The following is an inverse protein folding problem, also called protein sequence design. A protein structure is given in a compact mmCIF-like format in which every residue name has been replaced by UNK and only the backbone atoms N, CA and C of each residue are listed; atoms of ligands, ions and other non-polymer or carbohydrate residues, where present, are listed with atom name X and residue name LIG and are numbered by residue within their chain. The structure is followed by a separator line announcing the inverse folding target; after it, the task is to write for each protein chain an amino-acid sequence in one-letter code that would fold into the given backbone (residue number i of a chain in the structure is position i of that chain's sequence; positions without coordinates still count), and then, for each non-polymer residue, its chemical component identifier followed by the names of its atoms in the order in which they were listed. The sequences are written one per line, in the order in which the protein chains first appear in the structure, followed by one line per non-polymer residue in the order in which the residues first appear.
data_IF_051442994137
#
_entry.id   IF_051442994137
#
_cell.length_a   1.000
_cell.length_b   1.000
_cell.length_c   1.000
_cell.angle_alpha   90.00
_cell.angle_beta   90.00
_cell.angle_gamma   90.00
#
_symmetry.space_group_name_H-M   'P 1'
#
loop_
_entity.id
_entity.type
_entity.pdbx_description
1 polymer ?
#
# COMPACT_ATOMS: atom_id res chain seq x y z
N UNK A 1 32.92 3.30 19.24
CA UNK A 1 31.89 1.77 19.37
C UNK A 1 30.97 1.99 18.72
N UNK A 2 30.93 1.14 17.19
CA UNK A 2 29.93 0.96 16.66
C UNK A 2 28.77 0.18 16.83
N UNK A 3 28.09 0.48 17.18
CA UNK A 3 26.34 -0.07 17.59
C UNK A 3 26.28 -0.95 16.27
N UNK A 4 26.35 -2.21 16.74
CA UNK A 4 25.92 -3.29 15.64
C UNK A 4 24.20 -2.70 14.76
N UNK A 5 24.06 -2.73 14.05
CA UNK A 5 22.46 -2.59 13.15
C UNK A 5 21.78 -3.88 13.28
N UNK A 6 22.00 -4.95 13.82
CA UNK A 6 21.18 -5.95 14.20
C UNK A 6 20.79 -5.57 15.41
N UNK A 7 21.05 -5.24 16.40
CA UNK A 7 20.99 -4.81 17.86
C UNK A 7 19.74 -3.86 17.85
N UNK A 8 19.80 -2.72 16.64
CA UNK A 8 19.10 -1.39 16.77
C UNK A 8 17.42 -2.04 16.54
N UNK A 9 17.45 -3.16 15.57
CA UNK A 9 16.15 -3.76 14.53
C UNK A 9 15.98 -4.56 15.67
N UNK A 10 16.30 -5.25 17.05
CA UNK A 10 15.88 -6.45 18.02
C UNK A 10 14.87 -5.17 18.63
N UNK A 11 15.68 -4.13 19.24
CA UNK A 11 14.64 -3.15 20.07
C UNK A 11 13.37 -2.63 19.40
N UNK A 12 13.89 -2.23 17.79
CA UNK A 12 12.60 -1.07 17.25
C UNK A 12 11.07 -2.45 17.19
N UNK A 13 11.37 -3.61 17.21
CA UNK A 13 10.91 -4.62 16.73
C UNK A 13 10.11 -4.73 18.61
N UNK A 14 11.14 -5.03 18.71
CA UNK A 14 10.04 -5.18 20.66
C UNK A 14 9.60 -3.86 21.10
N UNK A 15 9.83 -2.70 21.01
CA UNK A 15 8.60 -1.30 21.22
C UNK A 15 7.62 -1.50 20.59
N UNK A 16 7.89 -1.86 18.92
CA UNK A 16 7.15 -1.82 18.40
C UNK A 16 5.30 -3.18 18.76
N UNK A 17 5.66 -4.14 18.95
CA UNK A 17 4.99 -4.84 19.72
C UNK A 17 4.50 -5.18 21.25
N UNK A 18 5.58 -3.94 21.90
CA UNK A 18 4.48 -3.79 23.17
C UNK A 18 3.24 -2.51 23.16
N UNK A 19 4.06 -1.59 21.71
CA UNK A 19 3.17 -0.52 21.82
C UNK A 19 2.19 -1.03 21.60
N UNK A 20 1.92 -2.28 20.06
CA UNK A 20 0.68 -2.78 20.10
C UNK A 20 -0.05 -3.91 20.75
N UNK A 21 0.43 -4.33 21.53
CA UNK A 21 -0.68 -4.95 22.66
C UNK A 21 -0.44 -4.29 23.51
N UNK A 22 -0.39 -3.12 23.82
CA UNK A 22 -0.87 -1.88 25.07
C UNK A 22 -1.85 -0.89 23.98
N UNK A 23 -2.10 -0.81 23.12
CA UNK A 23 -2.86 0.17 22.29
C UNK A 23 -4.51 -1.23 22.46
N UNK A 24 -4.28 -1.79 21.90
CA UNK A 24 -5.50 -3.21 22.21
C UNK A 24 -5.55 -3.23 23.39
N UNK A 25 -4.88 -3.16 24.52
CA UNK A 25 -5.67 -3.71 25.63
C UNK A 25 -6.44 -1.97 26.35
N UNK A 26 -5.47 -1.16 26.19
CA UNK A 26 -6.24 -0.03 26.66
C UNK A 26 -7.72 0.70 25.97
N UNK A 27 -7.66 0.29 24.61
CA UNK A 27 -9.52 0.28 23.71
C UNK A 27 -10.27 -1.13 24.38
N UNK A 28 -9.58 -2.01 24.97
CA UNK A 28 -10.49 -3.00 25.44
C UNK A 28 -10.88 -2.56 26.73
N UNK A 29 -10.01 -2.54 27.83
CA UNK A 29 -10.09 -1.80 29.28
C UNK A 29 -11.27 -0.71 28.80
N UNK A 30 -11.17 0.41 28.07
CA UNK A 30 -11.59 1.76 28.46
C UNK A 30 -13.37 1.02 27.77
N UNK A 31 -14.07 0.25 26.79
CA UNK A 31 -14.97 -0.03 26.39
C UNK A 31 -15.57 -1.08 27.61
N UNK A 32 -14.67 -2.08 27.95
CA UNK A 32 -15.24 -2.63 29.14
C UNK A 32 -15.75 -1.81 30.38
N UNK A 33 -14.72 -1.33 31.02
CA UNK A 33 -14.88 -0.58 32.51
C UNK A 33 -15.56 0.84 32.34
N UNK A 34 -15.24 1.64 30.92
CA UNK A 34 -16.38 3.06 31.46
C UNK A 34 -17.64 2.61 31.76
N UNK A 35 -18.30 1.55 30.84
CA UNK A 35 -19.65 1.58 31.06
C UNK A 35 -20.30 1.11 32.16
N UNK A 36 -19.66 0.11 32.26
CA UNK A 36 -20.01 -0.45 33.91
C UNK A 36 -19.87 0.81 34.90
N UNK A 37 -18.71 1.19 35.23
CA UNK A 37 -18.45 2.31 35.86
C UNK A 37 -19.68 3.35 36.22
N UNK A 38 -19.78 4.01 34.99
CA UNK A 38 -21.33 4.23 35.12
C UNK A 38 -22.54 3.74 35.29
N UNK A 39 -22.58 2.55 34.79
CA UNK A 39 -23.31 2.27 35.42
C UNK A 39 -24.09 1.32 36.90
N UNK A 40 -22.65 1.86 37.22
CA UNK A 40 -22.77 1.71 39.05
C UNK A 40 -22.92 2.85 39.90
N UNK A 41 -22.51 4.33 38.72
CA UNK A 41 -22.72 5.34 39.63
C UNK A 41 -24.09 5.55 39.46
N UNK A 42 -24.91 4.95 38.42
CA UNK A 42 -26.52 5.48 38.39
C UNK A 42 -27.27 4.81 39.63
N UNK A 43 -26.79 3.60 39.94
CA UNK A 43 -26.87 2.82 41.31
C UNK A 43 -27.06 4.11 42.38
N UNK A 44 -25.97 4.82 42.81
CA UNK A 44 -26.16 6.09 43.46
C UNK A 44 -27.01 7.25 43.44
N UNK A 45 -27.48 7.46 42.38
CA UNK A 45 -28.17 8.54 42.25
C UNK A 45 -29.54 8.11 43.16
N UNK A 46 -30.18 7.04 43.55
CA UNK A 46 -31.56 7.05 44.12
C UNK A 46 -31.22 7.10 45.15
N UNK A 47 -30.03 7.56 46.06
CA UNK A 47 -29.95 7.32 47.57
C UNK A 47 -29.61 8.87 48.08
N UNK A 48 -30.80 9.26 48.80
CA UNK A 48 -30.09 10.87 48.87
C UNK A 48 -29.07 11.33 49.86
N UNK A 49 -28.55 10.15 50.72
CA UNK A 49 -27.50 10.76 51.13
C UNK A 49 -26.18 10.75 50.12
N UNK A 50 -25.98 10.32 48.58
CA UNK A 50 -25.14 9.92 48.11
C UNK A 50 -24.41 11.20 46.96
N UNK A 51 -25.49 11.65 47.02
CA UNK A 51 -25.46 13.27 45.98
C UNK A 51 -24.23 14.09 45.10
N UNK A 52 -23.62 14.17 47.02
CA UNK A 52 -22.76 14.45 47.14
C UNK A 52 -21.55 13.77 46.23
N UNK A 53 -21.39 12.83 46.72
CA UNK A 53 -19.97 11.56 45.90
C UNK A 53 -20.58 11.40 44.78
N UNK A 54 -21.77 11.21 44.38
CA UNK A 54 -22.25 10.39 43.29
C UNK A 54 -21.94 12.00 41.79
N UNK A 55 -21.73 13.26 42.23
CA UNK A 55 -20.91 14.27 41.30
C UNK A 55 -19.97 14.33 41.33
N UNK A 56 -18.97 14.14 42.58
CA UNK A 56 -17.47 14.23 42.81
C UNK A 56 -17.21 12.89 41.95
N UNK A 57 -17.39 11.60 41.98
CA UNK A 57 -17.53 10.50 41.48
C UNK A 57 -17.75 10.80 39.97
N UNK A 58 -18.57 11.43 39.52
CA UNK A 58 -19.08 11.70 38.16
C UNK A 58 -17.77 12.24 37.29
N UNK A 59 -17.58 13.15 38.32
CA UNK A 59 -16.54 14.48 37.53
C UNK A 59 -15.02 13.58 37.41
N UNK A 60 -14.99 13.07 38.62
CA UNK A 60 -13.23 12.22 38.41
C UNK A 60 -13.15 11.02 37.01
N UNK A 61 -14.69 10.24 36.73
CA UNK A 61 -14.68 9.60 35.94
C UNK A 61 -14.65 10.38 34.27
N UNK A 62 -15.39 11.52 34.83
CA UNK A 62 -15.10 12.26 33.06
C UNK A 62 -14.05 12.68 32.68
N UNK A 63 -13.47 13.36 34.07
CA UNK A 63 -11.47 13.76 33.61
C UNK A 63 -10.87 12.27 33.24
N UNK A 64 -10.82 11.23 33.76
CA UNK A 64 -10.35 9.76 33.34
C UNK A 64 -10.89 9.31 32.21
N UNK A 65 -12.44 9.65 31.54
CA UNK A 65 -12.20 9.46 29.70
C UNK A 65 -11.64 10.54 29.29
N UNK A 66 -11.39 11.36 29.76
CA UNK A 66 -10.25 12.62 28.81
C UNK A 66 -8.76 12.24 28.73
N UNK A 67 -8.68 11.99 29.91
CA UNK A 67 -7.30 11.44 29.99
C UNK A 67 -7.30 9.87 29.04
N UNK A 68 -8.20 8.90 29.25
CA UNK A 68 -7.57 7.80 28.12
C UNK A 68 -7.58 8.32 26.70
N UNK A 69 -8.26 8.99 26.37
CA UNK A 69 -8.14 9.25 25.06
C UNK A 69 -7.05 10.42 24.31
N UNK A 70 -6.91 11.04 25.37
CA UNK A 70 -5.89 11.62 25.38
C UNK A 70 -4.26 10.84 25.22
N UNK A 71 -4.20 10.11 26.12
CA UNK A 71 -2.92 8.81 26.39
C UNK A 71 -3.05 8.29 24.82
N UNK A 72 -4.52 7.46 24.18
CA UNK A 72 -4.80 6.97 22.86
C UNK A 72 -3.99 8.07 21.75
N UNK A 73 -4.50 9.33 22.09
CA UNK A 73 -3.79 10.40 21.40
C UNK A 73 -2.55 9.89 21.10
N UNK A 74 -1.84 10.55 22.01
CA UNK A 74 -0.33 10.47 22.18
C UNK A 74 0.20 9.29 21.95
N UNK A 75 -0.35 7.74 21.77
CA UNK A 75 0.18 7.03 21.28
C UNK A 75 -0.04 6.75 19.60
N UNK A 76 -0.80 7.95 19.32
CA UNK A 76 -1.39 8.05 17.39
C UNK A 76 -0.39 8.75 16.82
N UNK A 77 0.25 9.87 18.09
CA UNK A 77 0.92 10.86 17.84
C UNK A 77 2.17 10.65 17.17
N UNK A 78 2.60 9.13 16.90
CA UNK A 78 4.11 8.54 16.20
C UNK A 78 2.77 8.19 15.16
N UNK A 79 2.15 8.45 14.68
CA UNK A 79 1.84 7.88 13.44
C UNK A 79 1.21 9.67 12.27
N UNK A 80 0.75 10.18 13.22
CA UNK A 80 0.45 11.60 12.96
C UNK A 80 1.15 12.50 12.83
N UNK A 81 2.10 12.43 13.70
CA UNK A 81 3.81 13.94 14.04
C UNK A 81 4.40 13.39 12.72
N UNK A 82 3.71 13.45 11.83
CA UNK A 82 4.31 13.38 10.12
C UNK A 82 5.18 14.99 9.47
N UNK A 83 5.12 15.47 10.43
CA UNK A 83 5.59 16.84 10.32
C UNK A 83 6.09 17.94 12.01
N UNK A 84 7.27 18.13 11.66
CA UNK A 84 8.08 19.48 12.06
C UNK A 84 9.22 19.12 12.68
N UNK A 85 9.51 18.25 13.92
CA UNK A 85 11.19 18.61 13.85
C UNK A 85 12.47 17.89 13.76
N UNK A 86 12.25 16.73 12.99
CA UNK A 86 13.88 16.08 12.44
C UNK A 86 13.76 15.72 11.26
N UNK A 87 14.08 16.23 9.79
CA UNK A 87 14.94 15.34 8.98
C UNK A 87 14.29 15.93 8.03
N UNK A 88 14.42 16.74 6.88
CA UNK A 88 14.17 16.72 5.32
C UNK A 88 14.38 15.61 4.97
N UNK A 89 14.67 14.22 5.46
CA UNK A 89 14.67 13.14 4.36
C UNK A 89 14.00 11.66 5.12
N UNK A 90 12.96 11.93 5.58
CA UNK A 90 11.96 10.80 5.56
C UNK A 90 11.58 10.43 4.29
N UNK A 91 11.89 9.13 3.73
CA UNK A 91 12.14 8.11 2.43
C UNK A 91 10.38 8.45 2.76
N UNK A 92 9.98 8.08 0.93
CA UNK A 92 8.35 7.95 0.70
C UNK A 92 7.96 6.96 1.22
N UNK A 93 8.87 6.05 1.24
CA UNK A 93 8.60 4.73 2.26
C UNK A 93 7.92 4.44 3.79
N UNK A 94 8.60 5.29 4.48
CA UNK A 94 8.47 5.59 6.02
C UNK A 94 7.21 6.88 5.65
N UNK A 95 6.82 7.62 5.15
CA UNK A 95 5.37 8.18 5.15
C UNK A 95 4.44 7.25 4.63
N UNK A 96 4.26 6.18 3.86
CA UNK A 96 3.39 5.49 3.58
C UNK A 96 3.52 4.77 4.82
N UNK A 97 4.18 3.87 5.34
CA UNK A 97 4.71 3.01 6.27
C UNK A 97 3.66 4.00 7.87
N UNK A 98 3.69 5.06 7.87
CA UNK A 98 3.15 5.44 8.88
C UNK A 98 1.86 5.89 8.54
N UNK A 99 0.85 6.12 7.53
CA UNK A 99 -0.19 5.90 7.05
C UNK A 99 -0.83 4.64 7.35
N UNK A 100 -0.24 3.49 6.71
CA UNK A 100 -0.80 2.17 7.03
C UNK A 100 -0.79 1.63 8.42
N UNK A 101 0.22 2.15 9.22
CA UNK A 101 0.65 1.79 10.51
C UNK A 101 -0.86 2.48 11.54
N UNK A 102 -1.11 3.76 11.03
CA UNK A 102 -2.47 4.36 11.57
C UNK A 102 -3.87 4.24 11.29
N UNK A 103 -3.59 3.64 9.44
CA UNK A 103 -4.59 2.94 9.53
C UNK A 103 -5.59 1.64 9.84
N UNK A 104 -3.73 0.87 10.08
CA UNK A 104 -4.00 -0.51 11.19
C UNK A 104 -5.08 -0.27 12.27
N UNK A 105 -4.39 0.53 13.23
CA UNK A 105 -4.72 0.92 14.44
C UNK A 105 -6.18 1.49 13.91
N UNK A 106 -6.72 2.14 13.43
CA UNK A 106 -8.11 2.65 13.28
C UNK A 106 -8.91 1.28 13.04
N UNK A 107 -8.56 0.84 12.35
CA UNK A 107 -9.44 -0.65 11.52
C UNK A 107 -9.58 -1.75 12.74
N UNK A 108 -8.12 -1.86 13.57
CA UNK A 108 -8.46 -2.56 14.60
C UNK A 108 -9.87 -1.84 15.76
N UNK A 109 -9.74 -0.66 16.12
CA UNK A 109 -10.34 0.26 17.04
C UNK A 109 -12.04 0.08 16.73
N UNK A 110 -12.15 -0.21 15.56
CA UNK A 110 -13.75 -0.27 15.06
C UNK A 110 -14.46 -1.02 15.57
N UNK A 111 -13.57 -2.26 15.85
CA UNK A 111 -14.23 -3.40 16.59
C UNK A 111 -15.20 -3.33 18.08
N UNK A 112 -15.00 -1.92 18.95
CA UNK A 112 -15.11 -1.39 20.31
C UNK A 112 -15.52 -0.16 19.95
N UNK A 113 -17.40 0.23 19.54
CA UNK A 113 -18.13 0.82 19.31
C UNK A 113 -17.78 1.84 20.53
N UNK A 114 -17.88 1.63 21.72
CA UNK A 114 -18.27 3.08 22.87
C UNK A 114 -16.59 3.94 22.55
N UNK A 115 -15.61 3.25 22.33
CA UNK A 115 -14.84 3.75 22.73
C UNK A 115 -14.28 4.82 21.72
N UNK A 116 -14.56 3.94 20.06
CA UNK A 116 -14.26 4.69 18.94
C UNK A 116 -15.50 5.78 18.68
N UNK A 117 -16.48 5.88 18.86
CA UNK A 117 -17.54 6.76 19.32
C UNK A 117 -17.18 8.07 20.28
N UNK A 118 -16.41 7.87 21.73
CA UNK A 118 -16.00 9.19 21.97
C UNK A 118 -14.90 9.88 22.10
N UNK A 119 -14.19 8.40 20.96
CA UNK A 119 -12.54 9.30 20.69
C UNK A 119 -12.85 10.03 19.69
N UNK A 120 -13.79 9.69 18.47
CA UNK A 120 -14.28 10.56 17.46
C UNK A 120 -14.72 12.24 17.32
N UNK A 121 -15.47 11.98 18.91
CA UNK A 121 -16.27 12.67 19.35
C UNK A 121 -15.08 13.80 19.82
N UNK A 122 -13.99 13.58 20.27
CA UNK A 122 -13.17 14.33 20.94
C UNK A 122 -11.95 14.69 19.93
N UNK A 123 -11.44 13.47 19.13
CA UNK A 123 -10.51 13.85 18.24
C UNK A 123 -11.10 13.08 16.74
N UNK A 124 -11.83 14.10 16.02
CA UNK A 124 -12.58 13.74 14.64
C UNK A 124 -11.50 13.27 13.97
N UNK A 125 -12.01 11.78 13.22
CA UNK A 125 -10.87 10.85 12.79
C UNK A 125 -10.98 11.28 11.15
N UNK A 126 -11.66 12.44 10.84
CA UNK A 126 -11.27 12.97 9.72
C UNK A 126 -10.41 13.94 9.38
N UNK A 127 -10.33 14.32 10.30
CA UNK A 127 -9.01 15.74 10.16
C UNK A 127 -7.89 15.35 10.37
N UNK A 128 -7.66 14.01 10.87
CA UNK A 128 -6.52 12.97 10.99
C UNK A 128 -6.26 12.85 9.59
N UNK A 129 -7.16 12.13 8.69
CA UNK A 129 -6.76 11.95 7.53
C UNK A 129 -7.06 12.41 6.67
N UNK A 130 -7.87 14.35 6.60
CA UNK A 130 -7.34 14.95 6.03
C UNK A 130 -5.67 15.07 5.82
N UNK A 131 -5.43 15.27 7.23
CA UNK A 131 -3.76 15.77 7.62
C UNK A 131 -3.17 14.89 7.10
N UNK A 132 -3.35 13.51 7.27
CA UNK A 132 -2.34 12.52 6.50
C UNK A 132 -2.44 12.32 4.81
N UNK A 133 -3.29 12.59 4.39
CA UNK A 133 -3.62 12.63 2.97
C UNK A 133 -2.78 13.86 2.51
N UNK A 134 -2.42 14.97 2.96
CA UNK A 134 -2.10 15.89 2.95
C UNK A 134 -0.34 15.62 2.84
N UNK A 135 0.34 14.80 4.05
CA UNK A 135 1.51 14.49 4.14
C UNK A 135 1.77 13.25 2.98
N UNK A 136 0.95 12.99 2.92
CA UNK A 136 1.32 12.17 1.79
C UNK A 136 1.66 12.42 0.26
N UNK A 137 1.24 13.61 -0.25
CA UNK A 137 1.60 14.50 -1.16
C UNK A 137 2.74 15.07 -1.61
N UNK A 138 3.94 14.95 -1.38
CA UNK A 138 5.27 15.88 -0.91
C UNK A 138 5.28 16.92 -2.60
N UNK A 139 5.11 18.14 -1.87
CA UNK A 139 5.68 19.19 -2.88
C UNK A 139 5.80 19.11 -4.46
N UNK A 140 4.57 19.21 -5.49
CA UNK A 140 4.73 19.36 -6.39
C UNK A 140 3.31 19.46 -6.96
N UNK A 141 3.25 20.50 -6.99
CA UNK A 141 2.10 21.77 -7.03
C UNK A 141 0.57 21.91 -5.87
N UNK A 142 0.86 22.89 -5.51
CA UNK A 142 -0.54 23.87 -4.94
C UNK A 142 -1.80 23.70 -6.20
N UNK A 143 -2.55 22.29 -6.07
CA UNK A 143 -3.69 21.99 -6.56
C UNK A 143 -4.89 21.32 -5.93
N UNK A 144 -5.32 21.37 -4.59
CA UNK A 144 -5.93 20.89 -3.86
C UNK A 144 -7.45 21.24 -4.53
N UNK A 145 -7.58 19.95 -5.33
CA UNK A 145 -8.52 19.47 -6.26
C UNK A 145 -8.45 17.71 -6.39
N UNK A 146 -9.45 17.58 -5.38
CA UNK A 146 -9.30 15.76 -5.14
C UNK A 146 -10.23 15.39 -6.89
N UNK A 147 -9.59 14.19 -7.36
CA UNK A 147 -10.54 13.49 -8.43
C UNK A 147 -11.42 13.41 -8.87
N UNK A 148 -12.14 13.49 -7.63
CA UNK A 148 -13.74 13.83 -7.60
C UNK A 148 -14.40 15.11 -7.45
N UNK A 149 -13.37 16.25 -7.15
CA UNK A 149 -14.00 17.98 -7.18
C UNK A 149 -13.81 18.15 -8.57
N UNK A 150 -12.14 17.26 -9.16
CA UNK A 150 -12.06 18.21 -10.34
C UNK A 150 -12.94 17.04 -11.26
N UNK A 151 -13.65 16.18 -11.12
CA UNK A 151 -14.91 15.56 -11.67
C UNK A 151 -16.22 16.55 -11.73
N UNK A 152 -16.42 16.94 -10.59
CA UNK A 152 -17.47 17.77 -10.29
C UNK A 152 -17.49 19.23 -10.78
N UNK A 153 -16.29 19.94 -10.96
CA UNK A 153 -15.84 20.86 -11.71
C UNK A 153 -16.34 21.05 -13.41
N UNK A 154 -15.86 19.64 -13.65
CA UNK A 154 -16.03 19.28 -14.91
C UNK A 154 -17.04 19.10 -15.82
N UNK A 155 -17.85 18.19 -14.68
CA UNK A 155 -19.46 18.36 -15.01
C UNK A 155 -19.95 19.84 -14.80
N UNK A 156 -19.52 20.98 -14.17
CA UNK A 156 -20.27 21.82 -14.03
C UNK A 156 -20.09 22.73 -15.21
N UNK A 157 -19.21 22.78 -15.64
CA UNK A 157 -18.64 23.36 -17.20
C UNK A 157 -19.42 22.43 -18.45
N UNK A 158 -19.44 21.13 -18.62
CA UNK A 158 -20.03 20.45 -19.52
C UNK A 158 -21.85 20.20 -19.44
N UNK A 159 -22.04 20.82 -18.38
CA UNK A 159 -23.53 21.21 -18.14
C UNK A 159 -23.89 21.84 -19.13
N UNK A 160 -23.09 23.38 -18.95
CA UNK A 160 -23.37 24.39 -19.71
C UNK A 160 -23.51 24.34 -21.37
N UNK A 161 -21.82 23.87 -21.14
CA UNK A 161 -21.35 23.74 -22.54
C UNK A 161 -21.48 22.17 -22.96
N UNK A 162 -22.05 21.34 -23.39
CA UNK A 162 -22.10 20.08 -23.66
C UNK A 162 -21.22 19.64 -24.98
N UNK A 163 -20.83 20.69 -25.78
CA UNK A 163 -19.94 20.02 -26.83
C UNK A 163 -18.53 20.18 -26.49
N UNK A 164 -18.10 20.58 -25.15
CA UNK A 164 -17.03 20.96 -25.11
C UNK A 164 -16.18 18.90 -24.24
N UNK A 165 -14.67 18.87 -25.06
CA UNK A 165 -14.84 17.17 -24.17
C UNK A 165 -13.53 17.71 -22.87
N UNK A 166 -14.25 16.97 -21.84
CA UNK A 166 -13.83 16.71 -20.69
C UNK A 166 -12.10 17.13 -20.24
N UNK A 167 -11.37 17.08 -21.63
CA UNK A 167 -9.87 16.93 -20.91
C UNK A 167 -9.81 18.26 -21.43
N UNK A 168 -10.36 19.07 -22.37
CA UNK A 168 -10.24 20.20 -22.76
C UNK A 168 -10.16 20.98 -21.28
N UNK A 169 -11.76 20.52 -21.21
CA UNK A 169 -12.15 21.44 -20.13
C UNK A 169 -11.52 21.47 -18.74
N UNK A 170 -11.05 20.02 -18.60
CA UNK A 170 -9.83 19.76 -17.56
C UNK A 170 -8.71 20.65 -17.55
N UNK A 171 -8.80 21.32 -19.07
CA UNK A 171 -6.38 21.94 -19.24
C UNK A 171 -7.11 23.34 -18.85
N UNK A 172 -8.32 23.70 -19.26
CA UNK A 172 -9.16 24.94 -18.78
C UNK A 172 -9.10 25.21 -17.47
N UNK A 173 -9.41 24.06 -16.42
CA UNK A 173 -9.51 24.46 -14.89
C UNK A 173 -8.12 24.17 -14.40
N UNK A 174 -6.99 23.83 -14.94
CA UNK A 174 -5.60 23.70 -14.72
C UNK A 174 -5.37 25.34 -14.98
N UNK A 175 -5.98 25.85 -15.99
CA UNK A 175 -5.19 27.27 -16.33
C UNK A 175 -5.85 28.57 -15.19
N UNK A 176 -6.86 28.18 -15.58
CA UNK A 176 -7.95 29.26 -14.34
C UNK A 176 -8.04 28.76 -12.64
N UNK A 177 -7.01 28.49 -12.30
CA UNK A 177 -7.68 28.26 -10.82
C UNK A 177 -8.28 26.85 -10.09
N UNK A 178 -8.95 26.24 -11.24
CA UNK A 178 -10.14 25.22 -11.15
C UNK A 178 -11.21 26.27 -10.87
N UNK A 179 -11.35 27.58 -11.39
CA UNK A 179 -13.15 28.10 -10.85
C UNK A 179 -13.40 27.94 -12.42
N UNK A 180 -14.71 27.27 -12.46
CA UNK A 180 -15.72 26.61 -13.42
C UNK A 180 -16.10 28.12 -13.90
N UNK A 181 -17.26 29.49 -12.80
CA UNK A 181 -17.06 30.17 -13.24
C UNK A 181 -16.26 31.32 -14.33
N UNK A 182 -14.71 31.33 -14.37
CA UNK A 182 -14.16 31.61 -14.59
C UNK A 182 -13.89 31.22 -16.10
N UNK A 183 -13.48 29.97 -15.95
CA UNK A 183 -13.51 28.86 -17.64
C UNK A 183 -14.71 29.12 -18.33
N UNK A 184 -16.30 29.09 -17.52
CA UNK A 184 -17.42 29.56 -18.49
C UNK A 184 -17.55 30.98 -19.08
N UNK A 185 -16.55 32.27 -18.23
CA UNK A 185 -16.71 33.33 -18.81
C UNK A 185 -15.70 33.59 -20.23
N UNK A 186 -14.70 32.97 -19.49
CA UNK A 186 -13.94 33.21 -21.03
C UNK A 186 -14.02 32.56 -22.22
N UNK A 187 -15.29 31.27 -22.14
CA UNK A 187 -15.27 30.54 -23.11
C UNK A 187 -15.90 31.12 -23.80
N UNK A 188 -17.25 31.99 -23.06
CA UNK A 188 -18.54 32.53 -23.99
C UNK A 188 -18.31 33.74 -24.25
N UNK A 189 -17.27 34.59 -24.21
CA UNK A 189 -16.55 35.56 -24.10
C UNK A 189 -15.53 35.39 -25.36
N UNK A 190 -15.34 34.46 -25.50
CA UNK A 190 -14.46 34.07 -26.61
C UNK A 190 -12.87 34.30 -26.11
N UNK A 191 -12.43 34.64 -24.93
CA UNK A 191 -11.68 35.02 -24.77
C UNK A 191 -10.34 34.53 -23.96
N UNK A 192 -10.29 33.24 -24.28
CA UNK A 192 -9.31 32.27 -24.16
C UNK A 192 -8.05 32.54 -24.36
N UNK A 193 -6.96 31.85 -23.47
CA UNK A 193 -5.40 32.28 -23.91
C UNK A 193 -5.24 31.63 -25.06
N UNK A 194 -4.25 32.07 -25.92
CA UNK A 194 -4.01 31.52 -27.44
C UNK A 194 -3.27 29.94 -27.12
N UNK A 195 -2.97 29.59 -25.99
CA UNK A 195 -2.54 28.19 -25.78
C UNK A 195 -3.45 27.52 -25.42
N UNK A 196 -4.37 27.97 -25.17
CA UNK A 196 -5.79 26.89 -24.94
C UNK A 196 -6.87 26.91 -26.00
N UNK A 197 -6.88 28.32 -26.59
CA UNK A 197 -7.86 28.23 -27.97
C UNK A 197 -6.87 27.29 -29.01
N UNK A 198 -5.91 27.22 -29.06
CA UNK A 198 -5.26 26.00 -30.03
C UNK A 198 -5.19 24.59 -30.15
N UNK A 199 -6.31 24.22 -28.78
CA UNK A 199 -6.49 22.58 -28.53
C UNK A 199 -7.45 22.21 -28.72
N UNK A 200 -7.43 20.84 -29.25
CA UNK A 200 -8.71 19.87 -29.74
C UNK A 200 -9.98 20.41 -28.19
N UNK A 201 -11.12 21.01 -28.93
CA UNK A 201 -11.88 21.32 -28.19
C UNK A 201 -12.74 20.15 -27.28
N UNK A 202 -12.37 18.97 -28.52
CA UNK A 202 -13.52 17.56 -28.59
C UNK A 202 -12.16 16.50 -27.78
N UNK A 203 -10.93 16.79 -27.11
CA UNK A 203 -9.96 16.14 -26.16
C UNK A 203 -10.83 15.33 -25.51
N UNK A 204 -10.78 14.31 -25.34
CA UNK A 204 -11.11 13.18 -24.45
C UNK A 204 -10.27 13.31 -22.93
N UNK A 205 -10.72 13.10 -21.53
CA UNK A 205 -9.93 12.59 -20.53
C UNK A 205 -9.41 11.92 -20.79
N UNK A 206 -8.24 11.66 -20.50
CA UNK A 206 -7.41 10.20 -20.06
C UNK A 206 -7.27 9.78 -18.65
N UNK A 207 -8.01 8.57 -17.97
CA UNK A 207 -8.34 8.63 -16.85
C UNK A 207 -6.47 8.67 -16.25
N UNK A 208 -6.59 8.49 -15.12
CA UNK A 208 -4.89 8.61 -13.99
C UNK A 208 -5.03 7.17 -13.88
N UNK A 209 -5.60 5.95 -14.19
CA UNK A 209 -5.19 4.82 -14.19
C UNK A 209 -4.61 4.29 -15.76
N UNK A 210 -4.32 5.03 -16.42
CA UNK A 210 -4.05 4.69 -18.26
C UNK A 210 -2.77 5.43 -18.37
N UNK A 211 -2.17 6.39 -16.99
CA UNK A 211 -1.03 7.16 -17.23
C UNK A 211 0.18 5.70 -16.50
N UNK A 212 -0.29 5.72 -15.36
CA UNK A 212 0.05 4.44 -14.72
C UNK A 212 1.04 3.55 -15.26
N UNK A 213 -0.05 2.41 -15.91
CA UNK A 213 -0.06 1.79 -16.77
C UNK A 213 0.93 1.83 -18.22
N UNK A 214 0.74 3.12 -19.00
CA UNK A 214 1.53 3.52 -19.81
C UNK A 214 3.12 4.27 -19.20
N UNK A 215 3.21 4.27 -18.21
CA UNK A 215 4.66 4.10 -17.37
C UNK A 215 5.28 3.09 -16.82
N UNK A 216 4.50 1.91 -16.66
CA UNK A 216 4.43 0.56 -16.53
C UNK A 216 5.03 -0.04 -17.46
N UNK A 217 3.99 0.33 -18.81
CA UNK A 217 4.33 0.07 -20.29
C UNK A 217 5.71 0.50 -20.75
N UNK A 218 6.31 1.56 -20.88
CA UNK A 218 7.14 2.15 -21.31
C UNK A 218 8.44 1.95 -20.41
N UNK A 219 8.54 1.71 -19.17
CA UNK A 219 9.84 1.45 -18.06
C UNK A 219 9.45 -0.18 -18.43
N UNK A 220 8.74 -0.89 -18.61
CA UNK A 220 8.73 -2.26 -19.04
C UNK A 220 9.00 -2.77 -20.96
N UNK A 221 9.83 -1.65 -21.13
CA UNK A 221 10.91 -1.95 -22.23
C UNK A 221 11.44 -3.48 -22.06
N UNK A 222 11.23 -4.27 -22.29
CA UNK A 222 12.09 -5.67 -22.24
C UNK A 222 13.42 -5.53 -22.41
N UNK A 223 13.97 -5.19 -21.35
CA UNK A 223 15.40 -4.89 -21.75
C UNK A 223 16.47 -6.00 -21.73
N UNK A 224 17.57 -6.53 -23.01
CA UNK A 224 17.43 -7.76 -23.08
C UNK A 224 19.25 -6.96 -22.96
N UNK A 225 20.24 -8.12 -22.98
CA UNK A 225 22.18 -7.75 -22.96
C UNK A 225 22.24 -7.23 -23.66
N UNK A 226 21.97 -6.93 -24.98
CA UNK A 226 22.33 -5.96 -26.19
C UNK A 226 21.61 -4.85 -26.73
N UNK A 227 20.34 -4.20 -25.41
CA UNK A 227 19.76 -3.30 -25.64
C UNK A 227 20.72 -2.34 -25.59
N UNK A 228 20.41 -0.79 -26.04
CA UNK A 228 21.42 0.27 -26.54
C UNK A 228 23.23 -0.12 -26.75
N UNK A 229 23.32 -1.11 -27.27
CA UNK A 229 24.49 -1.65 -28.13
C UNK A 229 24.35 -1.10 -29.06
N UNK A 230 25.95 -0.83 -29.74
CA UNK A 230 26.35 -0.11 -31.19
C UNK A 230 25.95 -0.82 -32.17
N UNK A 231 24.29 -2.22 -32.07
CA UNK A 231 23.78 -2.82 -33.11
C UNK A 231 22.29 -2.87 -32.92
N UNK A 232 22.37 -1.77 -31.42
CA UNK A 232 20.77 -1.36 -31.15
C UNK A 232 19.77 -0.48 -32.11
N UNK A 233 19.36 -0.05 -32.86
CA UNK A 233 18.44 0.77 -33.41
C UNK A 233 19.93 1.29 -34.34
N UNK A 234 19.79 1.23 -35.23
CA UNK A 234 20.87 1.69 -36.57
C UNK A 234 21.26 2.77 -36.54
N UNK A 235 21.49 3.81 -35.28
CA UNK A 235 21.62 5.31 -35.61
C UNK A 235 22.81 5.61 -35.76
N UNK A 236 23.86 4.41 -35.61
CA UNK A 236 24.98 5.20 -36.33
C UNK A 236 25.39 4.19 -37.78
N UNK A 237 26.13 4.86 -39.14
CA UNK A 237 26.20 4.87 -40.08
C UNK A 237 27.39 3.21 -39.91
N UNK A 238 28.13 3.81 -39.08
CA UNK A 238 29.45 2.45 -38.70
C UNK A 238 29.35 1.39 -37.64
N UNK A 239 29.38 0.09 -37.85
CA UNK A 239 29.45 -1.14 -36.90
C UNK A 239 30.47 -1.90 -36.82
N UNK A 240 30.84 -2.21 -35.78
CA UNK A 240 32.16 -3.18 -35.61
C UNK A 240 31.74 -4.89 -35.94
N UNK A 241 32.40 -5.00 -37.35
CA UNK A 241 31.53 -6.17 -37.96
C UNK A 241 32.51 -7.58 -37.00
N UNK A 242 33.39 -7.27 -36.07
CA UNK A 242 34.02 -8.51 -35.91
C UNK A 242 33.31 -9.01 -35.10
N UNK A 243 32.44 -8.71 -33.97
CA UNK A 243 30.83 -8.91 -33.17
C UNK A 243 29.88 -9.77 -33.77
N UNK A 244 29.62 -9.64 -35.13
CA UNK A 244 28.52 -9.63 -36.35
C UNK A 244 29.21 -11.82 -36.57
N UNK A 245 28.21 -12.25 -36.21
CA UNK A 245 28.56 -13.90 -36.64
C UNK A 245 26.70 -14.22 -37.48
N UNK A 246 27.60 -15.05 -38.85
CA UNK A 246 26.64 -15.33 -39.99
C UNK A 246 26.76 -17.08 -39.59
N UNK A 247 25.35 -17.77 -38.54
CA UNK A 247 25.08 -18.81 -38.56
C UNK A 247 25.85 -19.66 -37.18
N UNK A 248 26.28 -21.16 -36.59
CA UNK A 248 26.30 -21.44 -35.95
C UNK A 248 27.78 -21.38 -35.26
N UNK A 249 28.26 -20.81 -34.13
CA UNK A 249 29.73 -20.24 -33.63
C UNK A 249 30.38 -21.75 -33.02
N UNK A 250 31.14 -21.95 -34.34
CA UNK A 250 32.23 -23.15 -34.22
C UNK A 250 32.99 -22.47 -32.65
N UNK A 251 32.52 -23.61 -31.52
CA UNK A 251 32.97 -23.93 -30.05
C UNK A 251 32.35 -22.59 -29.00
N UNK A 252 31.53 -22.15 -29.27
CA UNK A 252 31.08 -21.57 -27.98
C UNK A 252 29.99 -22.64 -27.25
N UNK A 253 29.40 -23.17 -28.50
CA UNK A 253 28.09 -24.03 -27.56
C UNK A 253 28.98 -25.48 -27.77
N UNK A 254 28.61 -26.27 -26.20
CA UNK A 254 28.94 -27.62 -26.05
C UNK A 254 28.07 -28.80 -26.54
N UNK A 255 28.53 -29.24 -27.60
CA UNK A 255 27.57 -30.66 -28.02
C UNK A 255 26.01 -31.03 -27.34
N UNK A 256 25.08 -31.50 -27.69
CA UNK A 256 23.88 -32.02 -27.07
C UNK A 256 24.06 -32.81 -25.89
N UNK A 257 24.63 -33.67 -26.41
CA UNK A 257 24.93 -34.68 -25.41
C UNK A 257 25.47 -34.43 -24.20
N UNK A 258 27.11 -33.33 -24.27
CA UNK A 258 27.29 -32.39 -23.18
C UNK A 258 26.24 -31.85 -22.37
N UNK A 259 25.77 -30.94 -22.81
CA UNK A 259 24.60 -29.81 -22.45
C UNK A 259 23.54 -31.21 -21.62
N UNK A 260 23.21 -32.15 -22.23
CA UNK A 260 22.17 -33.11 -21.58
C UNK A 260 23.40 -33.57 -20.21
N UNK A 261 24.36 -33.40 -20.28
CA UNK A 261 25.03 -34.78 -19.30
C UNK A 261 25.23 -33.64 -17.86
N UNK A 262 24.81 -32.63 -18.44
CA UNK A 262 25.32 -31.12 -17.07
C UNK A 262 23.72 -31.37 -15.77
N UNK A 263 23.72 -32.30 -15.29
CA UNK A 263 22.74 -32.42 -14.02
C UNK A 263 23.17 -31.37 -13.03
N UNK A 264 24.09 -30.83 -13.17
CA UNK A 264 24.38 -29.64 -12.07
C UNK A 264 22.77 -28.44 -11.61
N UNK A 265 22.10 -28.39 -12.28
CA UNK A 265 21.27 -27.54 -11.55
C UNK A 265 19.71 -28.80 -11.38
N UNK A 266 20.06 -29.76 -11.52
CA UNK A 266 19.12 -30.82 -10.89
C UNK A 266 19.28 -31.12 -9.46
N UNK A 267 21.04 -31.31 -9.38
CA UNK A 267 21.36 -31.44 -8.08
C UNK A 267 21.46 -30.48 -7.22
N UNK A 268 21.93 -29.02 -7.79
CA UNK A 268 21.49 -27.73 -6.85
C UNK A 268 20.28 -27.58 -6.45
N UNK A 269 19.09 -28.13 -7.24
CA UNK A 269 17.91 -27.83 -7.08
C UNK A 269 17.33 -28.98 -5.88
N UNK A 270 17.60 -30.06 -6.05
CA UNK A 270 17.32 -30.87 -5.03
C UNK A 270 18.12 -30.59 -3.98
N UNK A 271 19.34 -30.26 -3.47
CA UNK A 271 19.68 -29.76 -2.05
C UNK A 271 19.01 -28.61 -2.13
N UNK A 272 18.21 -27.46 -2.60
CA UNK A 272 17.60 -26.41 -1.84
C UNK A 272 16.69 -27.23 -1.62
N UNK A 273 15.68 -28.32 -2.26
CA UNK A 273 14.36 -28.46 -1.70
C UNK A 273 14.79 -29.60 -0.20
N UNK A 274 15.69 -30.09 -0.22
CA UNK A 274 16.49 -30.78 0.97
C UNK A 274 16.44 -29.79 2.10
N UNK A 275 16.73 -28.74 1.83
CA UNK A 275 17.20 -27.25 3.03
C UNK A 275 15.87 -26.67 3.07
N UNK A 276 15.12 -26.65 1.84
CA UNK A 276 13.58 -26.53 2.52
C UNK A 276 12.48 -27.70 3.31
N UNK A 277 13.23 -28.43 3.41
CA UNK A 277 12.19 -29.96 4.29
C UNK A 277 11.21 -30.09 3.79
N UNK A 278 11.06 -30.06 2.15
CA UNK A 278 9.76 -30.39 1.32
C UNK A 278 10.19 -32.10 0.83
N UNK A 279 11.45 -32.18 0.75
CA UNK A 279 11.89 -33.99 0.65
C UNK A 279 11.93 -34.33 2.54
N UNK A 280 10.87 -34.78 2.86
CA UNK A 280 11.45 -35.84 3.99
C UNK A 280 11.45 -37.11 3.43
N UNK A 281 12.74 -37.10 3.48
CA UNK A 281 12.73 -38.71 3.31
C UNK A 281 11.64 -39.72 4.49
N UNK A 282 10.54 -39.85 3.72
CA UNK A 282 9.72 -41.30 3.93
C UNK A 282 10.49 -41.80 4.55
N UNK A 283 10.83 -42.41 5.50
CA UNK A 283 11.47 -43.78 5.94
C UNK A 283 10.15 -44.46 5.38
N UNK A 284 10.11 -45.06 4.41
CA UNK A 284 9.19 -46.26 3.90
C UNK A 284 10.14 -47.21 4.52
N UNK A 285 9.39 -47.00 5.80
CA UNK A 285 9.27 -48.57 6.74
C UNK A 285 8.09 -49.36 5.67
N UNK A 286 8.32 -49.87 4.72
CA UNK A 286 7.33 -50.49 3.91
C UNK A 286 6.48 -51.41 4.67
N UNK A 287 5.36 -51.22 5.16
CA UNK A 287 4.44 -52.17 5.75
C UNK A 287 4.50 -53.31 5.06
N UNK A 288 5.52 -54.35 5.40
CA UNK A 288 5.40 -55.61 4.52
C UNK A 288 4.09 -56.56 5.06
N UNK A 289 2.67 -56.40 5.36
CA UNK A 289 1.56 -56.77 5.82
C UNK A 289 1.20 -57.12 4.18
N UNK A 290 1.52 -57.03 3.48
CA UNK A 290 0.71 -57.23 1.91
C UNK A 290 1.93 -58.50 1.15
N UNK A 291 3.49 -58.42 1.71
CA UNK A 291 3.93 -59.37 1.24
C UNK A 291 3.84 -61.01 0.77
N UNK A 292 2.96 -61.05 1.95
CA UNK A 292 3.25 -62.66 1.91
C UNK A 292 1.83 -63.14 1.53
N UNK A 293 1.46 -62.45 0.56
CA UNK A 293 0.39 -62.79 -0.26
C UNK A 293 1.14 -62.97 -2.07
N UNK A 294 1.26 -64.33 -2.06
CA UNK A 294 1.96 -65.34 -3.24
C UNK A 294 1.05 -65.06 -4.37
N UNK A 295 0.17 -64.02 -4.93
CA UNK A 295 -0.26 -63.96 -6.35
C UNK A 295 0.39 -64.82 -7.42
N UNK A 296 0.46 -65.87 -7.58
CA UNK A 296 1.03 -66.58 -8.71
C UNK A 296 0.23 -65.90 -9.63
N UNK A 297 0.65 -65.42 -10.83
CA UNK A 297 0.18 -64.75 -11.99
C UNK A 297 0.79 -65.53 -12.79
N UNK A 298 -0.64 -66.37 -13.05
CA UNK A 298 -0.41 -67.74 -14.50
C UNK A 298 0.28 -67.45 -15.37
N UNK A 299 1.55 -67.36 -15.97
CA UNK A 299 2.31 -67.17 -17.25
C UNK A 299 1.05 -67.41 -18.48
N UNK A 300 0.66 -66.35 -19.12
CA UNK A 300 0.21 -66.79 -20.21
C UNK A 300 0.89 -67.05 -21.71
N UNK A 301 0.62 -68.98 -22.24
CA UNK A 301 1.22 -68.63 -22.98
C UNK A 301 1.39 -68.18 -24.51
N UNK A 302 2.44 -67.79 -24.90
CA UNK A 302 2.92 -67.76 -25.84
C UNK A 302 2.35 -68.87 -26.87
N UNK A 303 2.30 -67.94 -28.40
CA UNK A 303 1.73 -68.89 -29.45
C UNK A 303 2.52 -68.79 -30.51
N UNK A 304 3.46 -69.81 -31.11
CA UNK A 304 4.35 -69.92 -31.90
C UNK A 304 3.69 -69.25 -33.30
#
# INVERSE_FOLDING_TARGET
MGHDPKTLRKYSKGEALLQAVVKQRLVKFYENTIPEMYMQLEKLVNKEDTQPLYVDLKHKLDITRVEFLNTFRHILGHCLNCSIEDKPSLSEMERKKRVEDYMSVLTECLSEKVFMRDYHKYFPVDVDLELLSMVSQENGKIDGVTGVQLDSLITEVQDILPHLGEGFIQKCLEYYNYSSESVIHALLESSLASSLADLDQSLPRIPLEAESKLDLLNSAERSNVFDNDEFDIMTRDYVDTTRIHKGKRVGKHKDLASMLNDKTHVTELGEKFKQLGLIDVYEDEYDDTYDHVDISVDEACEPE
#
